data_IF_048277690646
#
_entry.id   IF_048277690646
#
_cell.length_a   1.000
_cell.length_b   1.000
_cell.length_c   1.000
_cell.angle_alpha   90.00
_cell.angle_beta   90.00
_cell.angle_gamma   90.00
#
_symmetry.space_group_name_H-M   'P 1'
#
loop_
_entity.id
_entity.type
_entity.pdbx_description
1 polymer ?
#
# COMPACT_ATOMS: atom_id res chain seq x y z
N UNK A 1 20.21 38.52 7.80
CA UNK A 1 19.14 37.50 7.19
C UNK A 1 19.93 36.13 6.91
N UNK A 2 20.43 35.34 7.97
CA UNK A 2 21.19 34.40 7.80
C UNK A 2 20.63 33.43 6.78
N UNK A 3 21.35 32.46 5.98
CA UNK A 3 21.62 31.92 4.82
C UNK A 3 22.02 30.69 5.24
N UNK A 4 21.32 29.67 5.27
CA UNK A 4 21.76 28.21 5.71
C UNK A 4 21.11 27.69 3.83
N UNK A 5 22.48 27.48 3.74
CA UNK A 5 22.99 26.43 2.75
C UNK A 5 22.98 25.04 3.93
N UNK A 6 22.18 23.87 3.59
CA UNK A 6 22.04 22.45 3.94
C UNK A 6 23.05 21.54 3.03
N UNK A 7 23.71 21.03 3.45
CA UNK A 7 24.28 20.50 2.24
C UNK A 7 24.01 18.93 2.91
N UNK A 8 23.03 18.22 2.26
CA UNK A 8 23.07 16.85 2.51
C UNK A 8 24.19 15.82 2.37
N UNK A 9 24.64 14.95 3.51
CA UNK A 9 25.62 14.03 3.80
C UNK A 9 26.74 13.46 2.42
N UNK A 10 27.39 13.76 2.33
CA UNK A 10 28.74 13.28 1.35
C UNK A 10 29.35 12.36 2.17
N UNK A 11 28.83 10.63 1.85
CA UNK A 11 29.80 9.40 2.20
C UNK A 11 31.30 9.50 2.07
N UNK A 12 31.82 9.39 3.22
CA UNK A 12 33.62 8.90 2.35
C UNK A 12 33.94 7.73 1.86
N UNK A 13 34.46 7.14 0.50
CA UNK A 13 35.36 5.89 0.42
C UNK A 13 36.60 6.29 0.36
N UNK A 14 36.75 5.41 1.73
CA UNK A 14 37.99 5.20 1.57
C UNK A 14 38.29 4.03 0.58
N UNK A 15 39.63 4.25 -0.01
CA UNK A 15 40.31 3.08 -0.64
C UNK A 15 41.31 3.80 -1.19
N UNK A 16 42.63 3.32 -0.25
CA UNK A 16 44.11 2.95 -1.14
C UNK A 16 44.27 2.06 -2.06
N UNK A 17 44.73 2.92 -3.33
CA UNK A 17 45.81 2.39 -4.32
C UNK A 17 46.46 2.78 -5.08
N UNK A 18 47.94 3.13 -4.94
CA UNK A 18 49.40 3.73 -5.65
C UNK A 18 49.50 3.36 -7.13
N UNK A 19 50.30 4.01 -7.54
CA UNK A 19 51.37 3.89 -8.57
C UNK A 19 50.98 4.30 -10.23
N UNK A 20 51.58 5.67 -10.90
CA UNK A 20 52.07 5.86 -11.89
C UNK A 20 51.30 6.38 -12.88
N UNK A 21 52.49 6.83 -14.16
CA UNK A 21 51.88 7.70 -14.56
C UNK A 21 51.92 8.01 -16.65
N UNK A 22 51.61 9.00 -16.95
CA UNK A 22 51.96 10.04 -18.24
C UNK A 22 51.04 9.32 -19.41
N UNK A 23 50.76 9.72 -20.46
CA UNK A 23 50.44 10.49 -21.61
C UNK A 23 49.26 11.17 -21.88
N UNK A 24 49.83 12.48 -22.33
CA UNK A 24 48.92 13.65 -22.91
C UNK A 24 47.90 12.71 -24.39
N UNK A 25 46.55 12.90 -24.07
CA UNK A 25 45.93 13.07 -24.94
C UNK A 25 45.13 13.97 -25.42
N UNK A 26 44.91 14.39 -27.15
CA UNK A 26 44.94 15.41 -27.73
C UNK A 26 43.47 15.86 -27.48
N UNK A 27 42.87 16.57 -27.81
CA UNK A 27 41.69 17.85 -27.52
C UNK A 27 40.61 16.89 -28.41
N UNK A 28 39.90 16.39 -27.55
CA UNK A 28 38.52 15.68 -28.14
C UNK A 28 37.21 16.84 -28.16
N UNK A 29 37.22 16.95 -29.68
CA UNK A 29 35.98 18.38 -29.99
C UNK A 29 35.25 18.14 -28.62
N UNK A 30 34.95 19.55 -28.00
CA UNK A 30 33.39 19.53 -27.01
C UNK A 30 32.34 19.64 -27.36
N UNK A 31 31.70 18.66 -27.60
CA UNK A 31 30.30 18.26 -27.86
C UNK A 31 29.40 19.09 -26.72
N UNK A 32 28.49 20.01 -27.05
CA UNK A 32 27.68 21.20 -25.99
C UNK A 32 27.25 20.06 -25.17
N UNK A 33 27.80 19.99 -23.95
CA UNK A 33 27.20 19.18 -23.15
C UNK A 33 25.52 20.10 -22.95
N UNK A 34 24.72 19.19 -23.32
CA UNK A 34 22.95 19.72 -23.33
C UNK A 34 23.10 19.84 -21.56
N UNK A 35 22.58 21.65 -21.69
CA UNK A 35 22.39 22.44 -20.53
C UNK A 35 20.95 21.50 -20.13
N UNK A 36 21.25 20.49 -19.43
CA UNK A 36 20.07 20.08 -18.07
C UNK A 36 19.69 21.16 -17.41
N UNK A 37 18.97 22.71 -18.02
CA UNK A 37 18.57 23.45 -16.68
C UNK A 37 18.02 22.54 -15.71
N UNK A 38 18.48 21.67 -14.84
CA UNK A 38 18.28 21.49 -13.39
C UNK A 38 18.12 22.69 -12.86
N UNK A 39 16.80 23.30 -13.34
CA UNK A 39 16.00 24.57 -12.61
C UNK A 39 15.70 23.80 -11.24
N UNK A 40 16.37 23.68 -10.50
CA UNK A 40 15.93 23.55 -8.50
C UNK A 40 14.83 23.94 -7.84
N UNK A 41 13.67 23.50 -7.72
CA UNK A 41 12.86 24.27 -7.58
C UNK A 41 12.88 24.74 -5.94
N UNK A 42 13.07 25.73 -6.16
CA UNK A 42 13.48 26.70 -4.77
C UNK A 42 12.36 26.86 -3.97
N UNK A 43 12.06 25.82 -2.55
CA UNK A 43 10.56 26.50 -1.86
C UNK A 43 11.54 26.98 -0.39
N UNK A 44 10.22 28.24 -0.74
CA UNK A 44 10.68 29.24 0.90
C UNK A 44 10.65 28.05 1.92
N UNK A 45 10.76 28.34 3.51
CA UNK A 45 10.69 28.27 4.60
C UNK A 45 9.49 27.97 5.17
N UNK A 46 8.13 29.09 4.39
CA UNK A 46 6.94 28.90 4.99
C UNK A 46 6.60 27.83 3.62
N UNK A 47 6.60 27.92 2.58
CA UNK A 47 6.31 26.53 2.01
C UNK A 47 6.63 25.16 2.09
N UNK A 48 7.92 24.87 2.75
CA UNK A 48 8.16 23.47 3.64
C UNK A 48 7.73 23.57 4.35
N UNK A 49 7.30 24.38 5.96
CA UNK A 49 6.53 24.20 6.95
C UNK A 49 5.47 24.08 6.57
N UNK A 50 4.60 24.79 5.53
CA UNK A 50 3.44 24.59 5.08
C UNK A 50 2.92 23.00 4.60
N UNK A 51 4.15 22.74 3.93
CA UNK A 51 3.85 21.14 3.07
C UNK A 51 4.30 20.06 4.37
N UNK A 52 4.78 20.13 5.14
CA UNK A 52 4.96 19.42 6.65
C UNK A 52 4.12 19.33 7.22
N UNK A 53 2.90 20.36 7.85
CA UNK A 53 1.57 20.61 7.66
C UNK A 53 0.70 19.86 7.03
N UNK A 54 0.92 19.72 5.63
CA UNK A 54 -0.45 19.38 4.75
C UNK A 54 -0.46 18.16 5.16
N UNK A 55 0.94 17.77 4.87
CA UNK A 55 0.97 15.91 5.16
C UNK A 55 0.26 15.69 6.39
N UNK A 56 0.58 15.99 7.83
CA UNK A 56 -0.07 16.07 9.13
C UNK A 56 -1.55 15.90 8.53
N UNK A 57 -1.93 17.02 8.05
CA UNK A 57 -3.23 17.31 8.20
C UNK A 57 -3.87 15.54 7.24
N UNK A 58 -3.33 14.77 6.76
CA UNK A 58 -4.09 13.65 5.94
C UNK A 58 -4.29 12.59 6.90
N UNK A 59 -3.44 12.62 8.05
CA UNK A 59 -3.92 11.42 9.17
C UNK A 59 -5.14 11.56 9.55
N UNK A 60 -5.62 12.90 9.22
CA UNK A 60 -7.47 12.73 9.80
C UNK A 60 -8.54 12.37 8.48
N UNK A 61 -7.74 11.73 7.23
CA UNK A 61 -8.43 10.81 6.53
C UNK A 61 -8.43 9.40 6.94
N UNK A 62 -7.21 8.99 8.32
CA UNK A 62 -7.38 7.62 8.93
C UNK A 62 -8.95 7.44 9.26
N UNK A 63 -9.69 8.81 10.13
CA UNK A 63 -10.72 8.92 10.59
C UNK A 63 -12.01 8.60 9.94
N UNK A 64 -12.19 9.31 8.59
CA UNK A 64 -13.23 9.30 7.59
C UNK A 64 -13.50 8.04 6.85
N UNK A 65 -14.92 7.36 7.47
CA UNK A 65 -14.80 6.10 6.82
C UNK A 65 -15.31 6.26 5.32
N UNK A 66 -15.28 7.11 4.88
CA UNK A 66 -15.48 7.30 2.94
C UNK A 66 -14.20 7.49 2.61
N UNK A 67 -12.96 7.64 3.08
CA UNK A 67 -11.60 7.37 2.48
C UNK A 67 -11.58 6.00 2.12
N UNK A 68 -10.64 5.72 0.94
CA UNK A 68 -10.51 4.50 0.66
C UNK A 68 -9.77 3.83 1.25
N UNK A 69 -9.49 2.48 1.39
CA UNK A 69 -8.35 1.51 2.20
C UNK A 69 -7.14 1.85 1.58
N UNK A 70 -6.86 1.48 0.22
CA UNK A 70 -5.64 1.72 -0.26
C UNK A 70 -4.85 3.01 0.93
N UNK A 71 -5.45 4.27 0.58
CA UNK A 71 -5.27 5.55 1.00
C UNK A 71 -4.92 5.28 2.33
N UNK A 72 -5.78 4.49 3.23
CA UNK A 72 -5.53 4.04 5.22
C UNK A 72 -4.34 3.45 5.15
N UNK A 73 -4.08 2.30 3.91
CA UNK A 73 -2.96 1.50 4.43
C UNK A 73 -2.01 2.33 4.21
N UNK A 74 -1.80 3.05 2.95
CA UNK A 74 -0.86 3.99 2.82
C UNK A 74 -0.01 5.12 3.41
N UNK A 75 -1.01 5.93 4.12
CA UNK A 75 -1.27 6.80 5.51
C UNK A 75 -0.67 5.57 6.78
N UNK A 76 -0.86 4.59 6.99
CA UNK A 76 -0.70 3.96 7.99
C UNK A 76 0.57 3.76 7.71
N UNK A 77 1.04 3.38 6.85
CA UNK A 77 2.37 2.53 6.81
C UNK A 77 3.37 3.99 6.84
N UNK A 78 2.65 5.05 6.26
CA UNK A 78 4.36 6.31 6.38
C UNK A 78 3.63 6.77 7.76
N UNK A 79 2.67 6.65 9.25
CA UNK A 79 2.65 7.00 10.45
C UNK A 79 3.70 6.19 11.08
N UNK A 80 3.42 4.53 10.66
CA UNK A 80 4.33 3.55 11.10
C UNK A 80 5.53 3.23 10.55
N UNK A 81 6.26 3.77 9.61
CA UNK A 81 7.28 3.53 8.75
C UNK A 81 8.53 3.08 10.16
N UNK A 82 9.61 2.43 9.42
CA UNK A 82 10.44 2.15 10.40
C UNK A 82 11.56 3.43 10.97
N UNK A 83 11.75 2.90 11.90
CA UNK A 83 12.39 4.01 13.10
C UNK A 83 13.59 4.64 12.80
N UNK A 84 14.63 4.08 11.54
CA UNK A 84 15.54 4.64 10.91
C UNK A 84 15.26 5.86 9.96
N UNK A 85 13.61 5.37 9.10
CA UNK A 85 13.61 6.34 8.47
C UNK A 85 12.77 7.55 8.90
N UNK A 86 12.97 7.59 10.32
CA UNK A 86 11.57 8.52 10.99
C UNK A 86 13.24 10.40 10.75
N UNK A 87 13.80 9.76 10.35
CA UNK A 87 15.25 10.64 10.63
C UNK A 87 14.96 11.64 8.90
N UNK A 88 14.01 10.36 7.70
CA UNK A 88 14.03 11.09 6.28
C UNK A 88 13.55 12.79 6.39
N UNK A 89 13.55 13.13 5.14
CA UNK A 89 12.64 14.23 5.16
C UNK A 89 11.27 14.53 5.09
N UNK A 90 10.28 14.37 5.66
CA UNK A 90 8.99 14.19 5.92
C UNK A 90 8.69 12.83 5.71
N UNK A 91 9.61 12.66 6.63
CA UNK A 91 8.89 11.34 7.57
C UNK A 91 7.53 11.89 8.67
N UNK A 92 7.41 11.21 9.35
CA UNK A 92 5.98 11.27 10.05
C UNK A 92 6.28 11.85 11.01
N UNK A 93 7.40 11.95 11.84
CA UNK A 93 8.14 12.26 13.16
C UNK A 93 8.62 13.50 13.29
N UNK A 94 9.56 14.01 11.79
CA UNK A 94 9.94 14.91 11.02
C UNK A 94 8.99 16.20 10.61
N UNK A 95 7.86 15.66 9.91
CA UNK A 95 6.36 16.70 10.04
C UNK A 95 6.05 16.84 11.46
N UNK A 96 6.02 16.33 12.19
CA UNK A 96 5.66 16.93 14.23
C UNK A 96 6.44 17.80 14.19
N UNK A 97 7.56 17.56 14.24
CA UNK A 97 9.08 18.53 14.91
C UNK A 97 8.94 19.56 14.01
N UNK A 98 8.94 19.05 12.89
CA UNK A 98 9.33 21.28 11.72
C UNK A 98 7.78 21.96 12.75
N UNK A 99 6.13 21.04 12.41
CA UNK A 99 5.14 22.11 12.36
C UNK A 99 5.02 22.68 14.25
N UNK A 100 5.37 21.63 15.37
CA UNK A 100 5.52 22.12 16.77
C UNK A 100 6.53 22.89 16.88
N UNK A 101 8.03 22.83 16.14
CA UNK A 101 8.89 24.40 16.94
C UNK A 101 9.04 25.36 15.43
N UNK A 102 8.37 25.23 14.30
CA UNK A 102 8.50 26.76 13.73
C UNK A 102 7.30 27.51 14.01
N UNK A 103 7.85 28.76 14.40
CA UNK A 103 6.88 29.80 14.91
C UNK A 103 6.45 29.91 13.30
N UNK A 104 6.45 29.62 12.15
CA UNK A 104 6.10 29.65 10.93
C UNK A 104 4.52 28.62 10.30
N UNK A 105 4.43 27.90 11.56
CA UNK A 105 3.00 26.67 11.40
C UNK A 105 2.44 27.30 12.08
N UNK A 106 0.94 27.38 11.29
CA UNK A 106 -0.22 27.32 11.80
C UNK A 106 -1.11 27.08 12.96
N UNK A 107 0.28 26.15 13.51
CA UNK A 107 -0.30 25.65 15.17
C UNK A 107 -0.04 26.41 15.94
N UNK A 108 -0.48 26.63 16.88
CA UNK A 108 0.60 27.72 18.58
C UNK A 108 1.44 26.53 18.73
N UNK A 109 2.68 27.82 19.04
CA UNK A 109 3.39 26.60 19.69
C UNK A 109 3.30 25.81 20.74
N UNK A 110 4.03 24.61 20.62
CA UNK A 110 3.48 23.42 21.48
C UNK A 110 4.80 23.04 21.89
N UNK A 111 5.98 23.10 21.68
CA UNK A 111 6.98 22.64 22.12
C UNK A 111 7.21 21.01 21.20
N UNK A 112 8.21 20.68 22.11
CA UNK A 112 8.49 18.80 21.82
C UNK A 112 7.31 18.31 22.14
N UNK A 113 7.06 17.94 21.05
CA UNK A 113 5.78 16.72 20.94
C UNK A 113 6.35 15.39 20.79
N UNK A 114 6.16 14.60 21.60
CA UNK A 114 6.41 13.11 21.48
C UNK A 114 5.97 12.27 20.46
N UNK A 115 6.73 11.79 19.24
CA UNK A 115 5.82 11.20 18.20
C UNK A 115 5.48 9.73 18.31
N UNK A 116 5.72 8.76 20.18
CA UNK A 116 5.32 7.82 19.75
C UNK A 116 4.18 7.39 20.59
N UNK A 117 3.66 8.73 21.74
CA UNK A 117 2.57 9.05 21.69
C UNK A 117 1.18 8.88 20.81
N UNK A 118 1.88 10.09 19.99
CA UNK A 118 0.98 10.17 18.75
C UNK A 118 0.56 9.08 18.26
N UNK A 119 1.88 8.12 17.83
CA UNK A 119 1.57 6.37 16.84
C UNK A 119 0.33 6.42 18.30
N UNK A 120 1.09 5.70 19.37
CA UNK A 120 0.01 4.65 20.44
C UNK A 120 -1.23 5.63 20.13
N UNK A 121 -1.73 6.74 20.15
CA UNK A 121 -2.99 7.07 20.01
C UNK A 121 -3.44 6.42 18.70
N UNK A 122 -3.11 6.97 17.55
CA UNK A 122 -3.53 6.53 16.26
C UNK A 122 -3.99 4.92 16.17
N UNK A 123 -3.32 4.37 16.69
CA UNK A 123 -2.75 2.31 16.50
C UNK A 123 -3.94 2.26 17.72
N UNK A 124 -4.50 2.81 18.51
CA UNK A 124 -5.49 2.66 19.62
C UNK A 124 -6.78 2.62 18.63
N UNK A 125 -6.89 3.56 17.88
CA UNK A 125 -7.87 4.22 17.10
C UNK A 125 -8.32 3.43 15.72
N UNK A 126 -7.17 2.76 14.92
CA UNK A 126 -6.81 1.91 14.17
C UNK A 126 -7.94 0.98 13.84
N UNK A 127 -8.33 0.27 14.40
CA UNK A 127 -8.93 -1.01 14.32
C UNK A 127 -10.46 -0.58 14.37
N UNK A 128 -10.70 0.79 14.68
CA UNK A 128 -12.31 0.83 15.02
C UNK A 128 -12.53 2.02 13.74
N UNK A 129 -11.31 2.45 13.31
CA UNK A 129 -11.42 3.33 11.64
C UNK A 129 -11.47 2.48 10.97
N UNK A 130 -10.92 1.06 10.56
CA UNK A 130 -11.11 0.40 9.70
C UNK A 130 -12.32 -0.59 9.63
N UNK A 131 -12.60 -1.00 11.00
CA UNK A 131 -14.23 -1.58 10.51
C UNK A 131 -15.25 -0.49 10.68
N UNK A 132 -15.02 1.38 10.62
CA UNK A 132 -16.00 1.78 10.16
C UNK A 132 -16.01 1.63 8.48
N UNK A 133 -14.77 1.76 8.13
CA UNK A 133 -14.82 1.61 6.86
C UNK A 133 -15.19 0.59 5.79
N UNK A 134 -14.70 -0.70 6.63
CA UNK A 134 -15.55 -1.79 6.54
C UNK A 134 -16.64 -2.45 5.93
N UNK A 135 -17.49 -1.30 6.73
CA UNK A 135 -19.23 -1.62 6.84
C UNK A 135 -20.06 -2.09 5.43
N UNK A 136 -19.31 -0.77 4.44
CA UNK A 136 -19.75 -1.46 2.77
C UNK A 136 -18.98 -2.24 2.14
N UNK A 137 -18.50 -3.42 2.54
CA UNK A 137 -17.66 -4.33 2.32
C UNK A 137 -18.57 -5.59 3.07
N UNK A 138 -18.18 -6.76 1.91
CA UNK A 138 -19.19 -8.08 2.16
C UNK A 138 -18.46 -8.53 3.68
N UNK A 139 -19.07 -9.56 4.11
CA UNK A 139 -17.99 -10.66 5.72
C UNK A 139 -17.36 -10.58 4.81
N UNK A 140 -16.40 -11.74 3.93
CA UNK A 140 -15.41 -12.14 3.61
C UNK A 140 -14.26 -11.10 3.42
N UNK A 141 -14.51 -10.21 3.14
CA UNK A 141 -13.41 -9.07 3.17
C UNK A 141 -12.95 -8.29 4.38
N UNK A 142 -14.15 -8.48 4.98
CA UNK A 142 -13.95 -7.88 6.52
C UNK A 142 -12.58 -8.41 7.00
N UNK A 143 -13.02 -9.82 6.62
CA UNK A 143 -12.38 -11.24 7.43
C UNK A 143 -11.03 -11.50 7.14
N UNK A 144 -11.34 -10.82 5.45
CA UNK A 144 -9.57 -10.75 5.00
C UNK A 144 -8.94 -10.10 5.80
N UNK A 145 -9.35 -8.84 5.97
CA UNK A 145 -8.94 -7.57 6.49
C UNK A 145 -7.93 -8.10 7.95
N UNK A 146 -8.75 -8.41 8.65
CA UNK A 146 -9.00 -8.63 10.11
C UNK A 146 -7.81 -10.04 9.87
N UNK A 147 -7.62 -10.81 9.38
CA UNK A 147 -6.49 -12.24 9.19
C UNK A 147 -5.06 -11.84 8.62
N UNK A 148 -5.12 -11.03 7.00
CA UNK A 148 -3.97 -10.93 6.57
C UNK A 148 -4.04 -9.04 6.07
N UNK A 149 -3.85 -8.18 6.84
CA UNK A 149 -3.73 -7.00 6.33
C UNK A 149 -2.72 -6.47 5.59
N UNK A 150 -1.25 -7.27 6.03
CA UNK A 150 -0.47 -6.84 5.04
C UNK A 150 -0.34 -7.44 3.37
N UNK A 151 -0.71 -9.00 3.22
CA UNK A 151 -1.41 -9.05 1.89
C UNK A 151 -2.18 -8.60 1.03
N UNK A 152 -3.81 -7.42 1.71
CA UNK A 152 -4.09 -7.16 1.47
C UNK A 152 -3.80 -5.51 1.23
N UNK A 153 -2.38 -4.90 1.28
CA UNK A 153 -1.75 -3.74 1.92
C UNK A 153 -1.41 -4.03 0.30
N UNK A 154 -0.38 -4.59 0.15
CA UNK A 154 0.03 -5.02 -1.28
C UNK A 154 -0.79 -5.20 -2.34
N UNK A 155 -1.91 -5.88 -2.39
CA UNK A 155 -2.72 -6.22 -4.04
C UNK A 155 -3.16 -4.84 -4.00
N UNK A 156 -3.88 -3.84 -3.12
CA UNK A 156 -4.24 -2.50 -2.87
C UNK A 156 -3.02 -1.50 -3.68
N UNK A 157 -1.90 -1.89 -3.07
CA UNK A 157 -0.34 -0.81 -3.64
C UNK A 157 -0.43 -1.35 -4.77
N UNK A 158 -0.36 -2.13 -5.65
CA UNK A 158 -0.71 -2.81 -6.92
C UNK A 158 -1.92 -2.35 -7.78
N UNK A 159 -2.89 -2.71 -7.47
CA UNK A 159 -4.04 -1.83 -7.75
C UNK A 159 -5.22 -1.76 -6.78
N UNK A 160 -5.18 0.00 -6.32
CA UNK A 160 -6.28 0.51 -5.65
C UNK A 160 -7.72 0.23 -5.81
N UNK A 161 -7.78 -0.56 -6.77
CA UNK A 161 -9.48 -1.15 -7.42
C UNK A 161 -9.36 -2.48 -7.17
N UNK A 162 -8.69 -3.22 -6.42
CA UNK A 162 -7.96 -4.46 -6.48
C UNK A 162 -9.63 -4.96 -5.94
N UNK A 163 -9.72 -4.65 -4.20
CA UNK A 163 -11.19 -5.05 -3.48
C UNK A 163 -12.31 -4.62 -4.50
N UNK A 164 -12.79 -3.89 -4.85
CA UNK A 164 -13.83 -4.02 -5.59
C UNK A 164 -13.83 -4.73 -6.40
N UNK A 165 -12.93 -4.92 -7.69
CA UNK A 165 -12.69 -6.16 -8.43
C UNK A 165 -12.89 -7.45 -7.62
N UNK A 166 -12.38 -7.43 -6.97
CA UNK A 166 -12.71 -9.12 -5.64
C UNK A 166 -14.29 -9.31 -5.66
N UNK A 167 -14.76 -8.12 -4.89
CA UNK A 167 -16.36 -8.36 -4.52
C UNK A 167 -16.79 -8.50 -5.84
N UNK A 168 -16.68 -7.75 -7.12
CA UNK A 168 -17.55 -8.11 -8.39
C UNK A 168 -17.34 -9.68 -8.91
N UNK A 169 -15.87 -10.06 -9.00
CA UNK A 169 -16.09 -11.30 -8.94
C UNK A 169 -16.28 -12.51 -7.76
N UNK A 170 -16.32 -12.33 -6.72
CA UNK A 170 -17.16 -13.15 -6.15
C UNK A 170 -18.34 -13.41 -6.19
N UNK A 171 -19.26 -12.15 -6.70
CA UNK A 171 -20.17 -11.93 -7.03
C UNK A 171 -20.97 -12.77 -8.34
N UNK A 172 -20.30 -12.23 -9.06
CA UNK A 172 -20.66 -13.06 -10.56
C UNK A 172 -20.65 -14.58 -10.39
N UNK A 173 -19.09 -15.32 -9.51
CA UNK A 173 -18.93 -16.44 -9.50
C UNK A 173 -20.33 -16.66 -8.37
N UNK A 174 -21.00 -16.41 -7.17
CA UNK A 174 -21.92 -16.93 -6.67
C UNK A 174 -23.29 -16.73 -8.09
N UNK A 175 -23.57 -15.54 -8.70
CA UNK A 175 -24.61 -15.67 -9.49
C UNK A 175 -24.44 -16.88 -9.97
N UNK A 176 -23.11 -17.29 -10.99
CA UNK A 176 -23.10 -18.75 -11.65
C UNK A 176 -23.25 -19.99 -10.76
N UNK A 177 -22.90 -19.96 -9.84
CA UNK A 177 -23.00 -21.32 -8.76
C UNK A 177 -24.53 -21.50 -8.87
N UNK A 178 -25.76 -20.15 -8.35
CA UNK A 178 -27.01 -20.49 -7.89
C UNK A 178 -27.87 -20.74 -9.77
N UNK A 179 -27.23 -20.02 -10.70
CA UNK A 179 -27.54 -20.41 -12.02
C UNK A 179 -27.15 -21.82 -12.63
N UNK A 180 -26.63 -22.58 -11.89
CA UNK A 180 -25.99 -23.98 -12.41
C UNK A 180 -26.86 -25.08 -11.36
N UNK A 181 -27.27 -24.69 -10.65
CA UNK A 181 -28.86 -25.58 -9.77
C UNK A 181 -29.82 -25.38 -10.65
N UNK A 182 -30.37 -24.36 -10.85
CA UNK A 182 -31.58 -24.34 -11.68
C UNK A 182 -31.61 -25.25 -13.05
N UNK A 183 -30.65 -25.71 -13.07
CA UNK A 183 -30.24 -26.34 -14.81
C UNK A 183 -30.48 -28.63 -14.71
N UNK A 184 -31.47 -28.54 -13.47
CA UNK A 184 -32.02 -29.97 -13.21
C UNK A 184 -33.00 -29.94 -14.20
N UNK A 185 -32.64 -31.04 -15.17
CA UNK A 185 -33.37 -31.56 -16.27
C UNK A 185 -34.44 -32.63 -15.81
N UNK A 186 -35.67 -32.25 -15.48
CA UNK A 186 -37.13 -32.76 -14.97
C UNK A 186 -37.54 -33.18 -16.13
N UNK A 187 -37.49 -34.93 -16.59
CA UNK A 187 -37.65 -35.75 -17.27
C UNK A 187 -37.99 -37.23 -16.43
N UNK A 188 -39.49 -36.99 -16.38
CA UNK A 188 -39.71 -38.42 -15.52
C UNK A 188 -40.44 -38.94 -16.61
N UNK A 189 -40.37 -40.44 -16.71
CA UNK A 189 -40.43 -40.76 -18.04
C UNK A 189 -40.92 -42.88 -17.78
N UNK A 190 -42.22 -43.13 -17.21
CA UNK A 190 -42.48 -44.56 -16.68
C UNK A 190 -41.99 -45.23 -17.93
N UNK A 191 -41.98 -46.70 -17.91
CA UNK A 191 -42.59 -47.44 -18.48
C UNK A 191 -41.99 -48.78 -19.35
N UNK A 192 -42.15 -50.12 -18.66
CA UNK A 192 -41.68 -51.23 -19.61
C UNK A 192 -41.32 -52.33 -18.82
N UNK A 193 -42.11 -53.28 -18.16
CA UNK A 193 -42.08 -54.72 -17.53
C UNK A 193 -41.28 -55.64 -18.67
N UNK A 194 -40.55 -56.73 -18.16
CA UNK A 194 -40.79 -57.94 -18.10
C UNK A 194 -39.45 -58.70 -18.21
N UNK A 195 -38.72 -59.29 -18.14
CA UNK A 195 -38.32 -60.77 -18.50
C UNK A 195 -37.46 -61.75 -17.19
N UNK A 196 -37.76 -62.14 -16.72
CA UNK A 196 -37.24 -63.52 -15.59
C UNK A 196 -36.51 -64.44 -16.82
N UNK A 197 -35.19 -64.86 -16.76
CA UNK A 197 -35.28 -66.53 -17.07
C UNK A 197 -33.94 -67.04 -16.33
N UNK A 198 -34.33 -67.48 -15.53
CA UNK A 198 -33.50 -68.95 -14.68
C UNK A 198 -33.33 -70.00 -15.80
N UNK A 199 -32.21 -70.36 -15.51
CA UNK A 199 -31.58 -72.01 -16.28
C UNK A 199 -30.51 -72.03 -16.95
N UNK A 200 -29.68 -72.53 -15.86
CA UNK A 200 -29.49 -74.12 -15.22
C UNK A 200 -28.15 -74.85 -16.34
N UNK A 201 -27.38 -74.98 -15.64
CA UNK A 201 -26.04 -75.97 -15.49
C UNK A 201 -26.56 -77.49 -16.51
N UNK A 202 -25.17 -78.08 -16.79
CA UNK A 202 -24.98 -79.20 -17.84
C UNK A 202 -23.72 -79.18 -18.71
N UNK A 203 -22.54 -79.54 -18.18
CA UNK A 203 -21.90 -80.82 -18.67
C UNK A 203 -20.80 -80.57 -19.94
N UNK A 204 -20.05 -80.91 -20.15
CA UNK A 204 -19.35 -82.89 -19.96
C UNK A 204 -17.83 -82.64 -19.58
N UNK A 205 -17.09 -83.78 -19.05
CA UNK A 205 -16.16 -84.04 -19.43
C UNK A 205 -15.48 -84.51 -20.88
N UNK A 206 -14.26 -84.32 -21.81
CA UNK A 206 -13.93 -85.12 -22.00
C UNK A 206 -12.04 -85.30 -21.80
#
# INVERSE_FOLDING_TARGET
MSRYQINYCRVPQDRDTSFHPAAPREPVSKVPARETNDDAIEFSEEELVALHWWLLRKVSLLSDPRTPLDEKFELVRWVFTDPDRDTQPFSFVNCMKVVSGSPLSQLPFIGAVDAQEVRDWIASQLCRWFMTALQDYPEWARQAVLTKPDWISDNLFKNPQWMNEQVKLHEADLFASLNAEDGEPHLNGHGGRGARQTGRKGGCHA
#
